data_IF_361767199529
#
_entry.id   IF_361767199529
#
_cell.length_a   1.000
_cell.length_b   1.000
_cell.length_c   1.000
_cell.angle_alpha   90.00
_cell.angle_beta   90.00
_cell.angle_gamma   90.00
#
_symmetry.space_group_name_H-M   'P 1'
#
loop_
_entity.id
_entity.type
_entity.pdbx_description
1 polymer ?
#
# COMPACT_ATOMS: atom_id res chain seq x y z
N UNK A 1 6.15 -12.89 -13.64
CA UNK A 1 7.44 -13.51 -13.63
C UNK A 1 7.96 -14.51 -13.83
N UNK A 2 8.97 -15.23 -14.41
CA UNK A 2 9.64 -16.37 -14.40
C UNK A 2 10.81 -16.22 -13.58
N UNK A 3 11.02 -17.65 -13.11
CA UNK A 3 11.55 -17.79 -11.78
C UNK A 3 13.39 -17.12 -12.62
N UNK A 4 14.15 -16.07 -12.28
CA UNK A 4 15.08 -15.42 -12.56
C UNK A 4 16.47 -16.15 -12.70
N UNK A 5 17.17 -16.13 -13.29
CA UNK A 5 19.03 -17.19 -13.50
C UNK A 5 19.39 -16.30 -12.30
N UNK A 6 19.79 -17.06 -11.81
CA UNK A 6 21.00 -17.14 -10.44
C UNK A 6 22.07 -15.79 -11.18
N UNK A 7 22.70 -16.03 -12.46
CA UNK A 7 23.84 -15.40 -13.16
C UNK A 7 22.91 -13.69 -13.36
N UNK A 8 21.64 -13.52 -13.86
CA UNK A 8 21.13 -12.53 -13.86
C UNK A 8 20.59 -11.78 -12.38
N UNK A 9 21.04 -11.86 -11.52
CA UNK A 9 20.88 -11.36 -10.09
C UNK A 9 22.20 -10.74 -10.04
N UNK A 10 22.78 -11.73 -10.24
CA UNK A 10 24.37 -11.11 -9.96
C UNK A 10 24.80 -9.80 -10.42
N UNK A 11 24.57 -10.29 -11.86
CA UNK A 11 24.27 -8.98 -12.88
C UNK A 11 24.16 -7.97 -12.52
N UNK A 12 22.89 -7.39 -12.48
CA UNK A 12 21.84 -6.70 -11.61
C UNK A 12 22.86 -5.99 -10.28
N UNK A 13 23.10 -7.11 -9.26
CA UNK A 13 23.63 -6.66 -7.69
C UNK A 13 24.84 -6.10 -8.30
N UNK A 14 25.55 -6.01 -9.31
CA UNK A 14 26.50 -5.08 -10.02
C UNK A 14 26.14 -3.38 -9.88
N UNK A 15 25.07 -3.59 -10.53
CA UNK A 15 24.58 -1.94 -10.63
C UNK A 15 23.65 -1.01 -9.69
N UNK A 16 24.32 -0.93 -8.53
CA UNK A 16 24.13 -0.43 -7.54
C UNK A 16 22.69 0.71 -7.12
N UNK A 17 22.69 1.48 -8.48
CA UNK A 17 21.37 2.44 -8.84
C UNK A 17 20.03 1.87 -8.54
N UNK A 18 19.40 0.19 -8.85
CA UNK A 18 18.90 -0.44 -9.08
C UNK A 18 18.73 -1.33 -8.10
N UNK A 19 19.14 -1.49 -6.94
CA UNK A 19 19.47 -1.93 -5.73
C UNK A 19 18.60 -0.80 -4.72
N UNK A 20 17.33 -1.47 -4.17
CA UNK A 20 16.64 -1.26 -3.04
C UNK A 20 16.22 -2.05 -1.90
N UNK A 21 16.09 -1.72 -0.33
CA UNK A 21 15.81 -2.34 0.38
C UNK A 21 14.98 -1.63 1.09
N UNK A 22 13.64 -2.84 0.91
CA UNK A 22 12.48 -2.66 1.82
C UNK A 22 12.16 -3.00 3.03
N UNK A 23 11.68 -2.74 4.23
CA UNK A 23 11.23 -3.27 5.19
C UNK A 23 9.57 -3.16 5.06
N UNK A 24 9.51 -4.41 5.36
CA UNK A 24 7.75 -4.24 6.14
C UNK A 24 7.41 -4.32 7.07
N UNK A 25 6.94 -3.47 7.90
CA UNK A 25 6.31 -3.23 8.95
C UNK A 25 4.86 -2.96 9.17
N UNK A 26 4.30 -3.76 9.95
CA UNK A 26 2.94 -4.25 11.03
C UNK A 26 2.81 -4.29 12.22
N UNK A 27 1.70 -4.14 12.24
CA UNK A 27 1.48 -4.88 13.88
C UNK A 27 1.31 -6.71 13.46
N UNK A 28 1.35 -7.17 14.52
CA UNK A 28 0.52 -8.31 14.79
C UNK A 28 -0.23 -8.91 14.23
N UNK A 29 -0.61 -9.63 13.44
CA UNK A 29 -1.54 -10.30 12.63
C UNK A 29 -2.31 -9.35 11.44
N UNK A 30 -1.56 -8.28 11.27
CA UNK A 30 -2.22 -7.48 10.10
C UNK A 30 -1.67 -8.03 8.84
N UNK A 31 -0.70 -8.97 8.78
CA UNK A 31 -0.64 -9.63 7.16
C UNK A 31 0.56 -9.54 6.41
N UNK A 32 1.32 -8.89 7.45
CA UNK A 32 2.63 -8.76 6.69
C UNK A 32 3.10 -10.45 6.32
N UNK A 33 3.57 -11.00 6.92
CA UNK A 33 3.87 -12.42 6.85
C UNK A 33 3.14 -12.94 4.96
N UNK A 34 2.49 -12.85 5.00
CA UNK A 34 1.10 -13.52 4.08
C UNK A 34 1.51 -12.30 2.90
N UNK A 35 1.52 -10.57 2.75
CA UNK A 35 1.89 -9.95 1.93
C UNK A 35 3.13 -10.14 1.43
N UNK A 36 4.14 -10.37 2.62
CA UNK A 36 6.13 -10.82 1.87
C UNK A 36 5.45 -11.82 1.26
N UNK A 37 4.89 -13.35 1.21
CA UNK A 37 4.47 -14.55 0.72
C UNK A 37 3.85 -14.05 -1.05
N UNK A 38 3.31 -13.38 -0.58
CA UNK A 38 2.52 -12.83 -1.86
C UNK A 38 3.73 -12.58 -3.07
N UNK A 39 4.30 -11.38 -2.72
CA UNK A 39 5.47 -10.62 -2.77
C UNK A 39 6.84 -12.03 -4.05
N UNK A 40 6.66 -12.87 -2.95
CA UNK A 40 7.89 -14.16 -3.20
C UNK A 40 7.18 -14.91 -4.47
N UNK A 41 6.14 -15.35 -4.19
CA UNK A 41 5.55 -16.30 -5.33
C UNK A 41 4.65 -15.30 -6.68
N UNK A 42 4.99 -14.01 -6.74
CA UNK A 42 4.79 -13.37 -8.25
C UNK A 42 6.17 -13.38 -8.31
N UNK A 43 7.52 -13.65 -8.14
CA UNK A 43 8.58 -13.88 -8.75
C UNK A 43 8.90 -15.07 -8.77
N UNK A 44 7.91 -16.07 -8.73
CA UNK A 44 8.48 -17.88 -8.61
C UNK A 44 8.98 -18.22 -7.89
N UNK A 45 8.99 -17.56 -6.75
CA UNK A 45 10.43 -18.70 -5.65
C UNK A 45 9.30 -19.71 -5.42
N UNK A 46 8.33 -19.55 -5.12
CA UNK A 46 7.46 -20.29 -4.03
C UNK A 46 5.83 -20.19 -5.60
N UNK A 47 5.23 -21.75 -5.27
CA UNK A 47 4.24 -21.78 -6.09
C UNK A 47 2.86 -20.66 -5.40
N UNK A 48 2.20 -19.99 -6.33
CA UNK A 48 0.91 -19.17 -5.74
C UNK A 48 -0.01 -19.82 -5.03
N UNK A 49 0.02 -21.21 -4.76
CA UNK A 49 -1.04 -22.17 -4.01
C UNK A 49 -0.36 -22.08 -2.51
N UNK A 50 0.90 -22.18 -2.34
CA UNK A 50 1.63 -22.08 -1.10
C UNK A 50 2.19 -20.66 -0.63
N UNK A 51 1.46 -19.85 -0.87
CA UNK A 51 1.84 -18.19 -0.91
C UNK A 51 0.82 -17.88 0.23
N UNK A 52 1.12 -17.46 1.51
CA UNK A 52 0.56 -16.79 1.98
C UNK A 52 0.10 -17.82 3.51
N UNK A 53 0.31 -19.41 3.11
CA UNK A 53 0.41 -20.42 4.16
C UNK A 53 1.67 -21.22 4.73
N UNK A 54 2.39 -20.83 4.12
CA UNK A 54 3.62 -21.26 4.32
C UNK A 54 4.64 -20.23 5.07
N UNK A 55 4.58 -19.47 4.72
CA UNK A 55 5.19 -18.38 5.97
C UNK A 55 6.43 -18.33 5.81
N UNK A 56 6.90 -18.31 4.02
CA UNK A 56 8.30 -18.53 3.74
C UNK A 56 9.61 -17.80 4.63
N UNK A 57 9.35 -16.53 4.93
CA UNK A 57 10.17 -15.84 5.67
C UNK A 57 10.17 -16.64 7.23
N UNK A 58 9.56 -17.15 7.66
CA UNK A 58 9.34 -17.81 8.80
C UNK A 58 9.81 -19.19 8.71
N UNK A 59 11.43 -18.86 9.34
CA UNK A 59 12.47 -20.31 8.81
C UNK A 59 12.76 -20.68 10.14
N UNK A 60 12.45 -20.45 11.32
CA UNK A 60 12.23 -21.12 12.55
C UNK A 60 11.08 -21.85 12.54
N UNK A 61 11.24 -23.10 13.51
CA UNK A 61 10.30 -23.88 14.25
C UNK A 61 9.56 -23.13 15.03
N UNK A 62 10.06 -22.40 16.19
CA UNK A 62 9.52 -21.65 17.27
C UNK A 62 8.61 -20.45 16.31
N UNK A 63 9.06 -20.05 15.43
CA UNK A 63 8.15 -18.98 14.16
C UNK A 63 6.86 -19.06 13.94
N UNK A 64 7.25 -20.58 13.34
CA UNK A 64 6.02 -21.25 12.93
C UNK A 64 4.89 -21.78 13.78
N UNK A 65 5.60 -22.07 14.76
CA UNK A 65 4.49 -22.59 15.98
C UNK A 65 3.95 -21.85 16.57
N UNK A 66 4.40 -20.03 16.81
CA UNK A 66 3.25 -19.36 17.29
C UNK A 66 2.87 -18.56 16.77
N UNK A 67 3.03 -18.61 15.47
CA UNK A 67 2.52 -18.06 14.18
C UNK A 67 2.87 -16.12 14.41
N UNK A 68 4.09 -15.98 14.59
CA UNK A 68 4.93 -14.74 14.84
C UNK A 68 6.19 -14.33 14.36
N UNK A 69 6.79 -13.67 13.28
CA UNK A 69 7.70 -13.65 13.29
C UNK A 69 8.88 -13.04 14.22
N UNK A 70 9.87 -13.43 14.50
CA UNK A 70 10.58 -13.00 15.67
C UNK A 70 12.02 -12.64 15.23
N UNK A 71 12.87 -13.52 13.87
CA UNK A 71 13.57 -12.75 13.53
C UNK A 71 13.40 -12.36 12.23
N UNK A 72 14.40 -10.99 12.10
CA UNK A 72 14.45 -10.15 10.54
C UNK A 72 14.71 -11.14 9.59
N UNK A 73 14.58 -11.22 8.55
CA UNK A 73 14.91 -12.19 7.29
C UNK A 73 15.05 -11.74 6.06
N UNK A 74 15.63 -11.91 5.34
CA UNK A 74 15.50 -11.13 3.91
C UNK A 74 15.67 -11.75 2.66
N UNK A 75 15.34 -11.66 1.51
CA UNK A 75 14.99 -12.26 0.38
C UNK A 75 15.01 -11.34 -0.64
N UNK A 76 15.94 -11.36 -1.76
CA UNK A 76 16.34 -10.70 -2.94
C UNK A 76 14.77 -11.54 -4.14
N UNK A 77 14.76 -9.80 -4.81
CA UNK A 77 13.24 -10.18 -5.38
C UNK A 77 13.84 -9.32 -7.04
N UNK A 78 13.70 -9.97 -7.83
CA UNK A 78 13.54 -9.50 -9.35
C UNK A 78 12.55 -8.76 -10.19
N UNK A 79 12.60 -7.53 -10.17
CA UNK A 79 11.35 -6.49 -10.43
C UNK A 79 11.52 -6.26 -11.92
N UNK A 80 10.85 -6.47 -13.19
CA UNK A 80 11.20 -5.65 -14.22
C UNK A 80 9.97 -4.84 -14.51
N UNK A 81 10.58 -3.49 -14.82
CA UNK A 81 9.64 -2.61 -15.20
C UNK A 81 9.96 -1.76 -16.44
N UNK A 82 8.74 -1.33 -17.50
CA UNK A 82 9.61 -0.50 -18.79
C UNK A 82 10.53 -0.91 -19.13
N UNK A 83 11.31 -1.84 -19.46
CA UNK A 83 12.52 -2.28 -20.08
C UNK A 83 13.81 -1.67 -18.61
N UNK A 84 13.34 -1.23 -17.87
CA UNK A 84 14.74 -1.50 -16.49
C UNK A 84 14.23 -2.96 -15.88
N UNK A 85 15.27 -3.37 -15.08
CA UNK A 85 15.13 -4.29 -13.73
C UNK A 85 15.76 -4.13 -12.87
N UNK A 86 15.24 -4.28 -11.58
CA UNK A 86 15.18 -4.04 -10.07
C UNK A 86 15.86 -4.73 -9.55
N UNK A 87 16.27 -4.87 -8.54
CA UNK A 87 16.55 -5.85 -7.77
C UNK A 87 16.00 -5.23 -6.18
N UNK A 88 15.46 -5.81 -5.52
CA UNK A 88 14.72 -5.54 -4.14
C UNK A 88 14.25 -6.41 -3.15
N UNK A 89 15.38 -6.11 -1.93
CA UNK A 89 15.78 -6.87 -1.19
C UNK A 89 14.41 -6.89 0.28
N UNK A 90 13.93 -7.40 0.44
CA UNK A 90 12.97 -7.33 1.13
C UNK A 90 13.06 -8.10 2.29
N UNK A 91 12.89 -7.19 3.61
CA UNK A 91 13.59 -7.04 4.60
C UNK A 91 12.06 -7.49 5.27
N UNK A 92 11.68 -8.37 5.83
CA UNK A 92 10.84 -8.89 6.73
C UNK A 92 10.65 -8.60 8.48
N UNK A 93 10.34 -8.08 8.77
CA UNK A 93 10.69 -6.68 10.48
C UNK A 93 9.86 -7.68 11.55
N UNK A 94 10.14 -7.94 12.90
CA UNK A 94 9.33 -8.46 13.60
C UNK A 94 8.09 -7.68 13.89
N UNK A 95 6.87 -7.89 13.80
CA UNK A 95 5.72 -7.12 14.10
C UNK A 95 5.40 -6.91 15.68
N UNK A 96 5.74 -7.61 16.64
CA UNK A 96 5.43 -7.61 17.81
C UNK A 96 6.42 -6.98 18.75
N UNK A 97 6.00 -6.19 20.12
CA UNK A 97 6.42 -4.87 20.55
C UNK A 97 8.00 -5.24 21.01
N UNK A 98 7.95 -6.88 22.07
CA UNK A 98 9.10 -6.70 22.36
C UNK A 98 10.20 -7.47 21.43
N UNK A 99 10.02 -6.91 20.40
CA UNK A 99 11.06 -7.29 19.34
C UNK A 99 11.67 -5.88 18.24
N UNK A 100 11.27 -4.70 19.38
CA UNK A 100 11.27 -3.56 18.91
C UNK A 100 12.69 -2.81 18.62
N UNK A 101 13.27 -3.38 19.39
CA UNK A 101 15.58 -3.28 18.84
C UNK A 101 15.72 -3.92 17.43
N UNK A 102 14.70 -4.70 16.90
CA UNK A 102 14.99 -5.91 16.00
C UNK A 102 14.35 -5.03 14.69
N UNK A 103 13.58 -4.50 15.04
CA UNK A 103 12.60 -3.52 14.10
C UNK A 103 13.97 -2.45 13.80
N UNK A 104 13.91 -1.83 14.80
CA UNK A 104 14.98 -0.18 14.66
C UNK A 104 15.78 -0.73 13.62
N UNK A 105 16.40 -1.89 14.00
CA UNK A 105 17.76 -2.31 13.59
C UNK A 105 17.63 -2.58 12.06
N UNK A 106 16.66 -3.12 11.56
CA UNK A 106 15.95 -3.65 10.36
C UNK A 106 15.54 -2.50 9.28
N UNK A 107 14.69 -1.59 9.78
CA UNK A 107 14.41 0.11 9.70
C UNK A 107 15.95 1.24 9.17
N UNK A 108 16.21 0.96 9.52
CA UNK A 108 18.31 1.44 9.67
C UNK A 108 19.02 0.98 8.46
N UNK A 109 18.46 -0.58 7.71
CA UNK A 109 19.40 -0.79 6.97
C UNK A 109 18.45 -1.19 5.36
N UNK A 110 17.22 0.10 5.70
CA UNK A 110 16.18 -0.24 4.57
C UNK A 110 16.35 1.31 3.95
N UNK A 111 16.03 1.50 2.75
CA UNK A 111 15.69 3.09 1.82
C UNK A 111 14.13 2.83 1.95
N UNK A 112 13.81 2.79 2.02
CA UNK A 112 12.05 2.41 2.00
C UNK A 112 11.08 1.60 3.09
N UNK A 113 10.04 1.84 3.35
CA UNK A 113 9.58 0.76 4.21
C UNK A 113 7.71 0.36 3.50
N UNK A 114 7.40 -0.52 3.69
CA UNK A 114 5.87 -0.54 3.64
C UNK A 114 5.54 -0.99 4.98
N UNK A 115 4.36 0.23 4.80
CA UNK A 115 3.13 0.24 6.48
C UNK A 115 1.97 -0.93 6.02
N UNK A 116 1.83 -1.70 6.68
CA UNK A 116 0.39 -2.82 6.41
C UNK A 116 0.02 -2.44 7.52
N UNK A 117 -1.65 -1.87 7.14
CA UNK A 117 -2.61 -1.69 8.03
C UNK A 117 -3.66 -2.01 7.71
N UNK A 118 -4.47 -3.03 8.60
CA UNK A 118 -6.07 -4.10 8.59
C UNK A 118 -6.82 -2.76 8.09
N UNK A 119 -7.81 -2.74 7.31
CA UNK A 119 -9.11 -2.59 6.95
C UNK A 119 -9.88 -2.76 8.26
N UNK A 120 -10.41 -3.71 8.79
CA UNK A 120 -11.11 -3.89 9.72
C UNK A 120 -10.26 -3.30 11.04
N UNK A 121 -9.25 -3.46 11.81
CA UNK A 121 -8.67 -3.30 12.99
C UNK A 121 -8.44 -1.64 12.90
N UNK A 122 -8.39 -0.99 11.66
CA UNK A 122 -8.12 0.23 11.57
C UNK A 122 -6.42 0.90 11.95
N UNK A 123 -6.30 1.18 12.83
CA UNK A 123 -4.78 2.55 12.98
C UNK A 123 -4.47 1.96 14.69
N UNK A 124 -3.82 1.16 15.04
CA UNK A 124 -3.64 0.24 16.22
C UNK A 124 -2.28 1.19 17.03
N UNK A 125 -2.29 1.17 18.34
CA UNK A 125 -1.26 2.00 19.16
C UNK A 125 0.14 1.33 18.59
N UNK A 126 0.37 0.13 18.15
CA UNK A 126 1.43 -0.67 17.22
C UNK A 126 1.63 0.00 16.62
N UNK A 127 0.52 0.33 15.21
CA UNK A 127 0.98 1.25 14.05
C UNK A 127 1.31 2.20 14.05
N UNK A 128 0.85 2.74 15.33
CA UNK A 128 1.63 4.56 15.69
C UNK A 128 2.79 4.49 16.00
N UNK A 129 3.59 3.33 17.10
CA UNK A 129 4.96 3.06 17.17
C UNK A 129 5.97 3.26 16.21
N UNK A 130 5.47 1.86 15.44
CA UNK A 130 6.45 1.42 13.81
C UNK A 130 6.15 2.90 12.84
N UNK A 131 5.06 4.17 12.61
CA UNK A 131 5.26 4.71 11.98
C UNK A 131 6.16 5.87 12.40
N UNK A 132 6.17 6.70 13.93
CA UNK A 132 7.05 6.84 14.46
C UNK A 132 8.74 6.16 14.07
N UNK A 133 9.03 5.28 14.41
CA UNK A 133 10.45 4.70 13.79
C UNK A 133 10.41 5.01 12.75
N UNK A 134 9.55 4.55 12.00
CA UNK A 134 10.26 5.01 10.25
C UNK A 134 9.95 6.32 10.06
N UNK A 135 9.73 7.17 11.02
CA UNK A 135 9.93 8.36 10.67
C UNK A 135 11.45 9.07 11.05
N UNK A 136 11.51 8.87 12.67
CA UNK A 136 12.62 8.62 13.40
C UNK A 136 14.47 8.64 12.41
N UNK A 137 13.88 7.34 11.92
CA UNK A 137 15.05 6.77 11.02
C UNK A 137 14.94 7.72 9.54
N UNK A 138 14.19 8.76 8.86
CA UNK A 138 13.88 9.45 7.97
C UNK A 138 13.85 8.45 6.72
N UNK A 139 13.11 7.38 6.84
CA UNK A 139 13.00 6.07 5.47
C UNK A 139 11.43 6.79 5.02
N UNK A 140 11.34 6.61 3.82
CA UNK A 140 10.46 7.05 2.85
C UNK A 140 8.81 5.57 3.01
N UNK A 141 8.52 6.18 3.76
CA UNK A 141 6.92 4.80 3.89
C UNK A 141 5.86 4.72 2.95
N UNK A 142 5.31 3.84 2.58
CA UNK A 142 4.13 3.45 1.55
C UNK A 142 2.97 2.46 2.56
N UNK A 143 1.96 3.42 2.36
CA UNK A 143 0.94 2.95 3.50
C UNK A 143 0.50 1.52 2.65
N UNK A 144 0.32 0.46 2.91
CA UNK A 144 -0.85 -1.00 2.15
C UNK A 144 -2.14 -0.87 2.98
N UNK A 145 -3.19 -0.40 3.08
CA UNK A 145 -4.52 -1.08 3.50
C UNK A 145 -4.79 -2.50 3.66
N UNK A 146 -4.38 -3.46 4.01
CA UNK A 146 -4.71 -5.12 3.43
C UNK A 146 -6.04 -5.55 4.31
N UNK A 147 -6.90 -7.09 4.31
CA UNK A 147 -7.85 -7.37 4.32
C UNK A 147 -8.86 -6.73 4.07
N UNK A 148 -9.06 -6.12 2.82
CA UNK A 148 -10.13 -5.71 2.23
C UNK A 148 -11.52 -6.59 1.98
N UNK A 149 -10.98 -8.19 2.29
CA UNK A 149 -11.44 -9.23 1.78
C UNK A 149 -13.27 -9.13 2.63
N UNK A 150 -12.24 -8.85 4.35
CA UNK A 150 -12.93 -9.08 5.74
C UNK A 150 -14.28 -7.63 5.17
N UNK A 151 -14.24 -6.70 4.72
CA UNK A 151 -15.04 -5.80 4.47
C UNK A 151 -16.05 -5.88 3.69
N UNK A 152 -15.67 -6.86 2.59
CA UNK A 152 -16.76 -7.19 1.80
C UNK A 152 -17.33 -8.81 2.22
N UNK A 153 -16.62 -9.54 2.61
CA UNK A 153 -17.35 -10.64 2.95
C UNK A 153 -17.47 -10.94 4.97
N UNK A 154 -16.62 -11.00 5.77
CA UNK A 154 -17.38 -10.80 6.99
C UNK A 154 -18.47 -9.94 7.34
N UNK A 155 -17.85 -8.21 7.68
CA UNK A 155 -18.43 -7.22 7.82
C UNK A 155 -19.86 -7.00 6.83
N UNK A 156 -19.79 -7.79 5.29
CA UNK A 156 -20.47 -7.32 4.42
C UNK A 156 -20.99 -5.48 4.07
N UNK A 157 -19.72 -4.78 4.04
CA UNK A 157 -20.41 -3.17 3.54
C UNK A 157 -20.62 -3.40 2.47
N UNK A 158 -21.25 -1.90 2.19
CA UNK A 158 -21.61 -1.60 1.02
C UNK A 158 -20.81 -0.96 -0.38
N UNK A 159 -20.40 -0.49 -1.33
CA UNK A 159 -19.18 -0.26 -1.63
C UNK A 159 -18.80 1.37 -0.85
N UNK A 160 -20.29 1.91 -1.13
CA UNK A 160 -20.02 3.40 -0.48
C UNK A 160 -19.86 3.49 1.02
N UNK A 161 -20.23 2.13 2.03
CA UNK A 161 -19.81 2.59 3.25
C UNK A 161 -18.23 2.06 3.51
N UNK A 162 -17.52 1.08 2.68
CA UNK A 162 -16.27 0.84 2.60
C UNK A 162 -15.66 1.58 1.89
N UNK A 163 -15.45 2.64 0.97
CA UNK A 163 -15.17 4.11 0.86
C UNK A 163 -14.97 4.80 2.08
N UNK A 164 -16.29 5.14 2.73
CA UNK A 164 -16.10 6.05 3.21
C UNK A 164 -15.25 5.97 4.54
N UNK A 165 -15.39 4.11 5.28
CA UNK A 165 -14.13 3.77 5.96
C UNK A 165 -12.46 3.52 5.61
N UNK A 166 -12.48 3.50 4.76
CA UNK A 166 -11.17 3.55 3.89
C UNK A 166 -10.43 5.37 4.17
N UNK A 167 -11.57 5.97 3.69
CA UNK A 167 -10.94 7.15 4.29
C UNK A 167 -10.81 7.51 5.99
N UNK A 168 -12.02 7.30 6.33
CA UNK A 168 -11.87 7.38 7.85
C UNK A 168 -9.87 6.70 8.56
N UNK A 169 -9.52 5.92 7.51
CA UNK A 169 -8.20 5.30 8.11
C UNK A 169 -7.49 6.01 7.51
N UNK A 170 -7.40 6.31 6.44
CA UNK A 170 -6.53 7.78 6.03
C UNK A 170 -6.78 8.50 6.44
N UNK A 171 -8.02 9.45 7.34
CA UNK A 171 -7.51 10.47 7.70
C UNK A 171 -7.10 9.99 9.09
N UNK A 172 -7.09 9.13 9.72
CA UNK A 172 -6.16 8.74 11.03
C UNK A 172 -4.70 8.65 10.96
N UNK A 173 -4.39 8.08 9.88
CA UNK A 173 -2.92 7.86 9.39
C UNK A 173 -2.62 9.38 9.16
N UNK A 174 -2.90 9.99 8.68
CA UNK A 174 -2.81 11.62 8.39
C UNK A 174 -2.32 12.67 9.69
N UNK A 175 -3.78 12.39 10.40
CA UNK A 175 -3.16 13.29 11.60
C UNK A 175 -2.25 12.61 12.64
N UNK A 176 -1.77 11.30 12.77
CA UNK A 176 -0.57 10.95 13.25
C UNK A 176 0.61 11.56 12.63
N UNK A 177 0.57 11.41 11.37
CA UNK A 177 1.78 12.11 10.43
C UNK A 177 1.86 13.26 10.62
N UNK A 178 0.81 14.02 11.16
CA UNK A 178 0.91 15.63 11.35
C UNK A 178 1.28 15.96 12.48
N UNK A 179 1.31 14.89 13.20
CA UNK A 179 1.49 14.98 15.05
C UNK A 179 2.88 15.38 15.14
N UNK A 180 3.39 13.55 13.92
CA UNK A 180 5.44 13.71 14.29
C UNK A 180 5.70 15.01 13.29
N UNK A 181 5.07 15.34 12.32
CA UNK A 181 5.39 16.45 11.46
C UNK A 181 5.85 18.02 12.66
N UNK A 182 4.60 18.22 13.06
CA UNK A 182 4.34 19.29 13.85
C UNK A 182 5.46 18.90 14.84
N UNK A 183 5.63 17.88 15.73
CA UNK A 183 6.59 17.90 16.60
C UNK A 183 8.24 17.97 16.10
N UNK A 184 8.46 17.64 14.86
CA UNK A 184 9.93 17.66 14.52
C UNK A 184 9.92 19.50 14.22
N UNK A 185 9.05 19.98 13.26
CA UNK A 185 9.21 21.29 13.29
C UNK A 185 9.62 22.25 14.54
N UNK A 186 8.68 21.82 15.82
CA UNK A 186 9.08 22.24 16.81
C UNK A 186 10.68 22.08 17.90
N UNK A 187 10.76 21.22 17.55
CA UNK A 187 12.18 20.40 18.09
C UNK A 187 13.49 21.16 17.46
N UNK A 188 13.51 21.11 15.90
CA UNK A 188 14.15 21.67 15.19
C UNK A 188 14.37 24.12 14.96
N UNK A 189 13.08 23.98 15.47
CA UNK A 189 13.08 25.43 15.64
C UNK A 189 13.64 25.85 17.35
N UNK A 190 13.34 25.11 18.40
CA UNK A 190 13.78 24.65 19.62
C UNK A 190 15.35 24.75 19.31
N UNK A 191 15.95 23.80 18.74
CA UNK A 191 17.14 23.98 18.48
C UNK A 191 18.06 25.55 18.20
N UNK A 192 17.55 25.72 16.64
CA UNK A 192 17.81 26.89 16.35
C UNK A 192 18.11 28.45 17.08
N UNK A 193 16.87 28.26 18.03
CA UNK A 193 16.43 29.07 18.87
C UNK A 193 17.68 29.24 19.88
N UNK A 194 18.14 27.80 20.72
CA UNK A 194 19.42 27.28 21.57
C UNK A 194 20.54 28.42 20.81
N UNK A 195 20.80 27.79 19.86
CA UNK A 195 21.64 28.09 18.87
C UNK A 195 22.15 29.95 18.40
N UNK A 196 20.79 30.45 18.33
CA UNK A 196 20.77 32.43 18.14
C UNK A 196 21.02 33.18 19.52
N UNK A 197 20.35 32.78 20.83
CA UNK A 197 20.65 32.93 21.76
C UNK A 197 22.31 33.33 22.51
N UNK A 198 23.16 33.00 21.41
CA UNK A 198 24.61 32.70 21.82
C UNK A 198 24.60 34.28 21.46
N UNK A 199 24.10 35.23 21.10
CA UNK A 199 24.41 36.51 20.26
C UNK A 199 23.51 37.65 21.13
N UNK A 200 24.38 38.54 22.65
CA UNK A 200 23.39 38.94 23.42
C UNK A 200 22.69 40.66 22.93
N UNK A 201 22.09 40.45 21.75
CA UNK A 201 22.16 41.95 21.55
C UNK A 201 20.56 41.75 20.36
N UNK A 202 19.50 41.75 21.06
CA UNK A 202 18.19 41.60 20.66
C UNK A 202 16.97 42.06 21.83
N UNK A 203 16.02 43.65 21.28
CA UNK A 203 15.36 44.08 22.21
C UNK A 203 14.23 42.83 23.23
N UNK A 204 13.60 43.00 24.07
CA UNK A 204 12.85 42.66 24.94
C UNK A 204 11.27 42.92 24.90
N UNK A 205 11.04 43.09 23.45
CA UNK A 205 9.49 44.25 22.97
C UNK A 205 8.93 42.99 22.08
N UNK A 206 7.54 43.03 22.74
CA UNK A 206 6.24 42.46 21.98
C UNK A 206 6.96 41.35 20.65
N UNK A 207 6.52 39.94 21.32
CA UNK A 207 6.38 38.61 20.27
C UNK A 207 5.02 37.63 21.01
N UNK A 208 4.37 37.96 20.31
CA UNK A 208 3.17 37.20 20.31
C UNK A 208 3.25 36.47 19.11
N UNK A 209 4.01 35.31 19.63
CA UNK A 209 4.09 34.45 18.52
C UNK A 209 3.07 34.03 17.60
N UNK A 210 2.89 34.26 16.80
CA UNK A 210 1.81 32.97 15.68
C UNK A 210 2.17 32.13 15.86
N UNK A 211 2.15 30.79 16.26
CA UNK A 211 2.84 29.73 15.61
C UNK A 211 1.87 29.04 14.59
N UNK A 212 0.82 29.99 14.10
CA UNK A 212 0.25 29.36 12.51
C UNK A 212 1.40 29.70 11.37
N UNK A 213 1.66 31.00 11.49
CA UNK A 213 2.25 31.50 10.29
C UNK A 213 3.52 31.06 9.73
N UNK A 214 3.90 30.36 10.45
CA UNK A 214 5.58 29.43 10.07
C UNK A 214 5.48 28.20 9.35
N UNK A 215 4.13 27.53 9.38
CA UNK A 215 4.00 26.12 9.48
C UNK A 215 3.86 26.21 8.00
N UNK A 216 3.09 27.26 6.79
CA UNK A 216 3.07 27.89 5.36
C UNK A 216 4.58 27.27 4.53
N UNK A 217 5.53 27.27 5.06
CA UNK A 217 6.60 27.64 4.57
C UNK A 217 7.61 26.33 4.13
N UNK A 218 7.03 25.21 5.02
CA UNK A 218 7.87 24.02 4.78
C UNK A 218 6.93 22.90 3.47
N UNK A 219 8.07 22.66 2.43
CA UNK A 219 7.16 21.45 1.83
C UNK A 219 7.08 20.05 2.38
N UNK A 220 5.68 20.00 2.80
CA UNK A 220 5.11 18.56 3.51
C UNK A 220 4.40 17.78 2.36
N UNK A 221 4.39 18.35 1.75
CA UNK A 221 3.58 17.29 0.43
C UNK A 221 4.37 16.05 -0.06
N UNK A 222 5.22 15.56 0.55
CA UNK A 222 5.30 14.06 0.36
C UNK A 222 5.53 13.44 1.59
N UNK A 223 4.98 14.33 3.08
CA UNK A 223 4.95 13.35 4.23
C UNK A 223 3.37 12.70 4.59
N UNK A 224 2.08 13.53 3.90
CA UNK A 224 0.75 12.93 3.72
C UNK A 224 0.77 11.61 2.71
N UNK A 225 -0.36 10.50 3.07
CA UNK A 225 -0.57 9.85 2.80
C UNK A 225 -1.68 10.17 1.96
N UNK A 226 -1.33 9.80 0.35
CA UNK A 226 -2.91 10.23 -0.51
C UNK A 226 -2.50 9.35 -1.49
N UNK A 227 -3.50 8.92 -1.97
CA UNK A 227 -3.96 7.60 -2.89
C UNK A 227 -3.90 8.43 -4.12
N UNK A 228 -3.57 9.92 -4.66
CA UNK A 228 -3.78 10.52 -5.83
C UNK A 228 -2.55 10.67 -5.89
N UNK A 229 -1.53 10.85 -4.89
CA UNK A 229 0.06 10.80 -5.32
C UNK A 229 0.65 9.16 -5.34
N UNK A 230 -0.22 8.00 -5.29
CA UNK A 230 0.20 6.88 -5.25
C UNK A 230 0.64 6.19 -3.81
N UNK A 231 1.15 6.72 -3.15
CA UNK A 231 1.50 6.34 -1.46
C UNK A 231 0.47 5.42 -0.63
N UNK A 232 0.05 4.79 -1.88
CA UNK A 232 -1.54 3.88 -1.01
C UNK A 232 -1.70 3.08 -1.95
N UNK A 233 -1.32 1.70 -1.34
CA UNK A 233 -2.29 0.61 -2.15
C UNK A 233 -3.05 -0.12 -1.44
N UNK A 234 -4.38 -0.35 -1.94
CA UNK A 234 -5.45 -1.53 -1.34
C UNK A 234 -5.25 -2.74 -2.12
N UNK A 235 -5.08 -3.52 -1.00
CA UNK A 235 -4.55 -4.94 -1.13
C UNK A 235 -5.67 -5.92 -0.22
N UNK A 236 -5.26 -6.95 -0.30
CA UNK A 236 -6.36 -8.35 -0.04
C UNK A 236 -4.95 -9.41 0.04
N UNK A 237 -3.85 -9.65 0.67
CA UNK A 237 -3.09 -10.51 1.19
C UNK A 237 -3.60 -11.73 0.70
N UNK A 238 -4.77 -12.52 1.80
CA UNK A 238 -5.09 -13.93 1.72
C UNK A 238 -5.92 -14.07 0.19
N UNK A 239 -6.39 -13.12 -0.42
CA UNK A 239 -6.81 -13.43 -1.93
C UNK A 239 -5.62 -13.48 -2.33
N UNK A 240 -4.27 -12.69 -2.96
CA UNK A 240 -3.89 -12.45 -3.24
C UNK A 240 -3.77 -11.06 -4.59
N UNK A 241 -4.41 -10.47 -4.46
CA UNK A 241 -4.60 -9.16 -5.27
C UNK A 241 -4.25 -8.11 -4.37
N UNK A 242 -3.73 -6.73 -5.51
CA UNK A 242 -3.88 -5.39 -4.69
C UNK A 242 -3.75 -4.60 -6.24
N UNK A 243 -3.98 -3.07 -5.49
CA UNK A 243 -4.06 -2.38 -6.13
C UNK A 243 -3.91 -1.10 -6.10
N UNK A 244 -2.92 0.30 -6.80
CA UNK A 244 -2.69 1.49 -6.32
C UNK A 244 -3.62 2.06 -7.38
N UNK A 245 -4.54 3.65 -7.62
CA UNK A 245 -5.02 4.22 -8.26
C UNK A 245 -4.25 4.17 -9.76
N UNK A 246 -3.24 4.30 -9.87
CA UNK A 246 -2.07 3.98 -11.02
C UNK A 246 -2.76 3.03 -12.24
N UNK A 247 -2.88 1.65 -11.13
CA UNK A 247 -3.37 0.32 -12.13
C UNK A 247 -5.11 0.93 -12.82
N UNK A 248 -5.65 1.36 -12.44
CA UNK A 248 -6.89 1.47 -12.78
C UNK A 248 -7.19 3.15 -13.85
N UNK A 249 -6.23 3.40 -13.15
CA UNK A 249 -6.07 4.94 -13.96
C UNK A 249 -5.40 4.24 -15.85
N UNK A 250 -4.73 3.86 -15.62
CA UNK A 250 -4.24 3.06 -16.96
C UNK A 250 -5.31 2.34 -17.82
N UNK A 251 -6.11 1.69 -16.96
CA UNK A 251 -7.16 0.95 -17.77
C UNK A 251 -8.57 1.67 -18.27
N UNK A 252 -8.90 2.54 -17.42
CA UNK A 252 -9.82 3.61 -17.85
C UNK A 252 -9.62 5.05 -18.49
N UNK A 253 -8.39 4.84 -18.52
CA UNK A 253 -7.88 5.80 -19.51
C UNK A 253 -7.98 5.48 -21.64
N UNK A 254 -7.56 3.63 -21.39
CA UNK A 254 -8.02 3.23 -22.28
C UNK A 254 -9.16 3.20 -22.85
N UNK A 255 -10.29 2.70 -21.93
CA UNK A 255 -11.97 2.44 -22.02
C UNK A 255 -12.17 3.83 -22.05
N UNK A 256 -12.29 4.49 -21.77
CA UNK A 256 -12.67 6.00 -21.38
C UNK A 256 -12.56 6.94 -22.45
N UNK A 257 -10.84 7.29 -22.51
CA UNK A 257 -10.21 7.99 -23.69
C UNK A 257 -9.98 9.38 -22.86
N UNK A 258 -9.59 9.17 -21.47
CA UNK A 258 -9.57 10.56 -20.66
C UNK A 258 -7.79 10.29 -20.30
N UNK A 259 -7.24 10.94 -20.14
CA UNK A 259 -5.85 11.50 -19.70
C UNK A 259 -5.34 10.41 -18.33
N UNK A 260 -4.57 9.79 -18.45
CA UNK A 260 -4.40 8.99 -16.88
C UNK A 260 -4.00 10.46 -15.99
N UNK A 261 -3.34 11.72 -15.91
CA UNK A 261 -2.77 12.40 -14.97
C UNK A 261 -4.23 12.69 -14.79
N UNK A 262 -5.05 13.46 -15.03
CA UNK A 262 -6.61 13.64 -14.98
C UNK A 262 -7.57 12.54 -13.90
N UNK A 263 -7.29 11.39 -14.31
CA UNK A 263 -7.87 10.29 -13.62
C UNK A 263 -7.14 9.91 -12.32
N UNK A 264 -5.89 10.34 -12.63
CA UNK A 264 -5.41 10.09 -10.83
C UNK A 264 -5.45 11.26 -10.21
N UNK A 265 -5.89 11.78 -10.48
CA UNK A 265 -6.46 13.15 -9.36
C UNK A 265 -7.56 13.23 -9.16
N UNK A 266 -8.80 12.65 -10.09
CA UNK A 266 -9.93 12.58 -9.78
C UNK A 266 -10.70 11.05 -9.58
N UNK A 267 -9.98 9.54 -9.12
CA UNK A 267 -10.47 8.40 -8.97
C UNK A 267 -10.57 8.68 -7.53
N UNK A 268 -9.71 9.15 -7.07
CA UNK A 268 -10.18 9.12 -5.73
C UNK A 268 -10.45 10.65 -5.36
N UNK A 269 -11.49 10.87 -4.21
CA UNK A 269 -12.11 12.15 -3.66
C UNK A 269 -13.78 12.61 -4.29
N UNK A 270 -14.13 13.16 -3.98
CA UNK A 270 -15.79 13.57 -4.36
C UNK A 270 -16.04 13.89 -5.85
N UNK A 271 -15.39 12.90 -6.60
CA UNK A 271 -15.59 13.52 -8.02
C UNK A 271 -16.91 12.04 -8.40
N UNK A 272 -17.32 12.58 -9.74
CA UNK A 272 -18.52 11.50 -10.43
C UNK A 272 -18.17 12.09 -12.13
N UNK A 273 -18.51 10.86 -12.32
CA UNK A 273 -18.66 10.91 -14.01
C UNK A 273 -20.16 10.69 -14.88
N UNK A 274 -20.60 11.91 -15.53
CA UNK A 274 -21.55 11.68 -15.63
C UNK A 274 -21.55 10.88 -17.29
N UNK A 275 -22.08 9.73 -17.35
CA UNK A 275 -21.35 8.73 -18.54
C UNK A 275 -22.11 8.86 -19.40
N UNK A 276 -23.52 9.80 -19.63
CA UNK A 276 -23.89 10.77 -21.16
C UNK A 276 -22.83 11.86 -21.52
N UNK A 277 -21.91 12.34 -20.82
CA UNK A 277 -21.61 13.71 -20.79
C UNK A 277 -19.41 13.14 -21.40
N UNK A 278 -19.75 11.77 -20.45
CA UNK A 278 -18.24 11.86 -20.13
C UNK A 278 -17.21 12.70 -19.91
N UNK A 279 -18.00 13.45 -18.82
CA UNK A 279 -17.12 14.60 -18.31
C UNK A 279 -17.21 14.32 -16.87
N UNK A 280 -16.34 14.89 -16.19
CA UNK A 280 -15.66 14.46 -14.65
C UNK A 280 -16.66 15.37 -13.82
N UNK A 281 -17.12 15.58 -12.94
CA UNK A 281 -17.81 16.95 -12.24
C UNK A 281 -17.62 16.20 -10.68
N UNK A 282 -17.23 17.98 -9.68
CA UNK A 282 -16.88 17.57 -8.49
C UNK A 282 -18.85 17.25 -7.88
N UNK A 283 -18.59 15.79 -6.75
CA UNK A 283 -20.23 15.66 -6.20
C UNK A 283 -20.30 16.29 -5.35
N UNK A 284 -21.69 16.88 -6.29
CA UNK A 284 -22.62 18.07 -5.27
C UNK A 284 -23.20 17.02 -4.19
N UNK A 285 -23.30 17.32 -2.87
CA UNK A 285 -23.39 16.42 -2.02
C UNK A 285 -24.93 16.05 -1.80
N UNK A 286 -25.79 17.16 -2.26
CA UNK A 286 -27.98 17.03 -2.47
C UNK A 286 -28.20 15.82 -3.73
N UNK A 287 -27.40 15.11 -3.95
CA UNK A 287 -27.70 14.29 -4.75
C UNK A 287 -27.52 12.84 -4.77
N UNK A 288 -26.71 12.69 -3.72
CA UNK A 288 -26.49 11.68 -3.23
C UNK A 288 -25.35 10.51 -4.71
N UNK A 289 -25.05 11.37 -5.45
CA UNK A 289 -23.92 10.47 -6.67
C UNK A 289 -23.26 9.98 -6.21
N UNK A 290 -22.54 8.43 -6.25
CA UNK A 290 -21.75 8.03 -5.40
C UNK A 290 -20.01 8.31 -6.44
N UNK A 291 -19.28 8.15 -5.92
CA UNK A 291 -17.83 8.64 -5.86
C UNK A 291 -17.27 7.72 -6.83
N UNK A 292 -16.54 7.95 -8.00
CA UNK A 292 -15.36 7.57 -9.16
C UNK A 292 -15.09 5.96 -8.60
N UNK A 293 -14.54 6.78 -7.71
CA UNK A 293 -14.02 5.21 -6.90
C UNK A 293 -14.62 4.21 -6.69
N UNK A 294 -15.95 4.24 -6.29
CA UNK A 294 -17.00 3.73 -5.41
C UNK A 294 -17.53 2.59 -7.15
N UNK A 295 -17.50 3.69 -7.70
CA UNK A 295 -18.90 3.30 -9.15
C UNK A 295 -17.66 2.40 -9.96
N UNK A 296 -16.53 2.64 -10.07
CA UNK A 296 -15.33 2.18 -11.59
C UNK A 296 -14.29 1.23 -10.39
N UNK A 297 -14.10 1.05 -9.39
CA UNK A 297 -13.45 0.10 -8.57
C UNK A 297 -13.85 -0.88 -7.58
N UNK A 298 -14.92 -0.25 -7.08
CA UNK A 298 -15.02 -0.97 -5.46
C UNK A 298 -16.42 -1.87 -5.95
N UNK A 299 -17.32 -1.77 -6.83
CA UNK A 299 -18.80 -2.03 -7.84
C UNK A 299 -18.23 -3.49 -8.23
N UNK A 300 -17.16 -3.61 -9.07
CA UNK A 300 -16.35 -4.32 -9.67
C UNK A 300 -15.92 -5.28 -9.07
N UNK A 301 -15.40 -4.92 -8.08
CA UNK A 301 -14.89 -6.20 -7.34
C UNK A 301 -15.96 -6.74 -6.25
N UNK A 302 -16.88 -5.58 -5.92
CA UNK A 302 -17.68 -6.61 -4.71
C UNK A 302 -18.68 -7.43 -5.95
N UNK A 303 -19.06 -6.90 -6.88
CA UNK A 303 -19.86 -7.50 -7.95
C UNK A 303 -19.00 -8.78 -8.34
N UNK A 304 -18.06 -8.98 -8.20
CA UNK A 304 -17.17 -10.09 -7.96
C UNK A 304 -17.08 -11.75 -7.02
N UNK A 305 -16.80 -10.69 -5.99
CA UNK A 305 -17.11 -11.27 -5.23
C UNK A 305 -18.88 -11.83 -4.12
N UNK A 306 -19.15 -11.57 -4.98
CA UNK A 306 -20.94 -11.78 -4.70
C UNK A 306 -21.29 -12.93 -5.97
N UNK A 307 -20.59 -13.06 -6.97
CA UNK A 307 -20.82 -13.73 -8.13
C UNK A 307 -20.05 -15.04 -7.43
N UNK A 308 -18.90 -14.78 -7.08
CA UNK A 308 -18.09 -16.35 -7.03
C UNK A 308 -18.87 -16.99 -5.22
N UNK A 309 -19.28 -15.75 -4.15
CA UNK A 309 -20.27 -16.42 -3.06
C UNK A 309 -21.29 -16.98 -3.76
N UNK A 310 -22.33 -16.65 -4.90
CA UNK A 310 -23.53 -17.29 -4.76
C UNK A 310 -22.64 -18.20 -5.67
N UNK A 311 -22.13 -18.60 -6.14
CA UNK A 311 -21.61 -19.63 -7.26
C UNK A 311 -21.72 -19.19 -8.75
N UNK A 312 -22.59 -18.23 -8.89
CA UNK A 312 -23.09 -17.49 -10.63
C UNK A 312 -22.30 -17.28 -11.87
N UNK A 313 -22.14 -18.70 -12.13
CA UNK A 313 -21.14 -18.85 -13.22
C UNK A 313 -21.33 -18.20 -14.39
N UNK A 314 -22.50 -17.55 -15.05
CA UNK A 314 -22.62 -16.62 -15.98
C UNK A 314 -22.22 -15.45 -15.93
N UNK A 315 -22.19 -14.63 -14.42
CA UNK A 315 -21.73 -13.80 -14.23
C UNK A 315 -20.89 -13.41 -13.91
N UNK A 316 -19.66 -14.72 -13.63
CA UNK A 316 -18.36 -14.64 -13.22
C UNK A 316 -17.56 -14.55 -14.78
N UNK A 317 -18.45 -15.26 -15.85
CA UNK A 317 -17.80 -15.54 -17.13
C UNK A 317 -17.94 -14.27 -17.59
N UNK A 318 -19.10 -13.29 -17.45
CA UNK A 318 -19.34 -12.43 -17.92
C UNK A 318 -17.89 -11.26 -17.66
N UNK A 319 -17.84 -11.39 -15.97
CA UNK A 319 -16.90 -10.60 -15.53
C UNK A 319 -15.33 -10.82 -16.34
N UNK A 320 -15.18 -12.18 -16.61
CA UNK A 320 -13.95 -12.20 -16.83
C UNK A 320 -13.81 -12.04 -18.53
N UNK A 321 -14.75 -12.10 -19.43
CA UNK A 321 -15.06 -11.70 -20.83
C UNK A 321 -14.53 -10.10 -20.97
N UNK A 322 -15.39 -9.16 -19.83
CA UNK A 322 -15.52 -7.95 -19.59
C UNK A 322 -13.84 -6.78 -19.20
N UNK A 323 -13.47 -7.75 -18.50
CA UNK A 323 -11.36 -8.08 -17.78
C UNK A 323 -10.32 -8.05 -18.53
N UNK A 324 -10.70 -9.39 -19.90
CA UNK A 324 -9.93 -9.43 -20.67
C UNK A 324 -9.25 -10.89 -20.13
N UNK A 325 -9.84 -11.66 -18.67
CA UNK A 325 -8.92 -12.41 -18.20
C UNK A 325 -8.83 -13.92 -18.61
N UNK A 326 -7.98 -14.16 -18.88
CA UNK A 326 -8.44 -15.88 -18.89
C UNK A 326 -7.54 -16.92 -17.88
N UNK A 327 -8.92 -17.21 -16.79
CA UNK A 327 -9.13 -17.82 -16.29
C UNK A 327 -8.65 -19.69 -16.58
N UNK A 328 -7.93 -20.43 -16.04
CA UNK A 328 -7.53 -21.58 -16.04
C UNK A 328 -9.06 -22.27 -15.78
N UNK A 329 -9.48 -23.71 -16.87
CA UNK A 329 -10.48 -24.20 -16.34
C UNK A 329 -10.53 -25.35 -15.18
N UNK A 330 -9.22 -25.45 -14.56
CA UNK A 330 -9.06 -26.21 -13.14
C UNK A 330 -9.86 -25.97 -12.55
N UNK A 331 -9.44 -24.19 -12.37
CA UNK A 331 -9.51 -23.46 -11.13
C UNK A 331 -10.81 -22.64 -11.05
N UNK A 332 -11.82 -22.20 -12.32
CA UNK A 332 -13.11 -22.29 -12.02
C UNK A 332 -13.77 -23.31 -11.81
N UNK A 333 -13.41 -24.70 -11.68
CA UNK A 333 -14.19 -25.50 -11.30
C UNK A 333 -14.18 -26.01 -10.18
N UNK A 334 -13.53 -25.63 -9.59
CA UNK A 334 -12.70 -26.03 -7.64
C UNK A 334 -14.00 -25.53 -6.99
N UNK A 335 -14.22 -26.12 -6.33
CA UNK A 335 -15.73 -26.04 -5.08
C UNK A 335 -15.32 -25.10 -4.15
N UNK A 336 -14.08 -24.71 -3.64
CA UNK A 336 -13.79 -23.86 -3.13
C UNK A 336 -13.95 -22.01 -3.70
N UNK A 337 -14.33 -21.22 -3.09
CA UNK A 337 -14.83 -19.85 -3.83
C UNK A 337 -13.39 -19.06 -3.58
N UNK A 338 -12.89 -19.33 -2.14
CA UNK A 338 -11.47 -18.42 -2.66
C UNK A 338 -10.05 -18.93 -3.27
N UNK A 339 -10.26 -20.08 -3.38
CA UNK A 339 -8.90 -20.47 -4.72
C UNK A 339 -9.61 -19.81 -6.22
N UNK A 340 -11.26 -19.82 -6.57
CA UNK A 340 -11.36 -19.20 -7.44
C UNK A 340 -11.40 -17.90 -7.36
N UNK A 341 -11.05 -17.02 -6.44
CA UNK A 341 -10.95 -15.45 -6.38
C UNK A 341 -9.71 -15.28 -6.54
N UNK A 342 -8.82 -16.14 -5.39
CA UNK A 342 -7.38 -16.13 -5.83
C UNK A 342 -6.49 -15.89 -7.31
N UNK A 343 -7.61 -17.26 -8.11
CA UNK A 343 -6.71 -17.55 -9.26
C UNK A 343 -7.21 -16.61 -10.20
N UNK A 344 -8.55 -15.80 -9.94
CA UNK A 344 -9.05 -14.53 -10.74
C UNK A 344 -8.37 -13.05 -10.66
N UNK A 345 -8.31 -13.11 -9.32
CA UNK A 345 -7.67 -11.26 -8.76
C UNK A 345 -6.59 -11.44 -8.65
N UNK A 346 -5.45 -13.13 -8.51
CA UNK A 346 -4.32 -13.18 -8.40
C UNK A 346 -3.59 -12.83 -10.13
N UNK A 347 -4.22 -12.97 -11.72
CA UNK A 347 -4.21 -12.40 -12.80
C UNK A 347 -4.72 -11.44 -12.83
N UNK A 348 -5.77 -11.01 -12.15
CA UNK A 348 -6.42 -9.20 -12.81
C UNK A 348 -5.49 -8.43 -12.24
N UNK A 349 -5.27 -8.10 -11.01
CA UNK A 349 -4.40 -7.01 -10.30
C UNK A 349 -3.45 -8.15 -9.30
N UNK A 350 -2.32 -7.77 -9.46
CA UNK A 350 -1.20 -9.10 -8.81
C UNK A 350 -0.76 -8.17 -7.92
N UNK A 351 -1.00 -8.15 -6.74
CA UNK A 351 -0.20 -7.25 -5.24
C UNK A 351 1.33 -6.92 -5.61
N UNK A 352 2.47 -7.36 -6.28
CA UNK A 352 3.50 -7.64 -6.83
C UNK A 352 4.01 -6.21 -7.14
N UNK A 353 2.82 -6.13 -8.48
CA UNK A 353 3.17 -5.00 -9.37
C UNK A 353 2.82 -3.88 -8.86
N UNK A 354 1.63 -3.83 -7.97
CA UNK A 354 1.02 -2.32 -7.01
C UNK A 354 2.20 -2.07 -6.34
N UNK A 355 2.66 -2.83 -5.51
CA UNK A 355 3.76 -2.70 -4.35
C UNK A 355 5.21 -2.45 -4.69
N UNK A 356 5.60 -3.23 -5.60
CA UNK A 356 6.90 -2.95 -6.88
C UNK A 356 6.69 -1.58 -7.34
N UNK A 357 5.46 -1.47 -7.87
CA UNK A 357 5.84 0.14 -8.89
C UNK A 357 6.01 0.95 -8.03
N UNK A 358 5.51 1.24 -6.70
CA UNK A 358 5.66 2.51 -6.12
C UNK A 358 7.38 2.56 -5.82
N UNK A 359 8.10 1.17 -5.56
CA UNK A 359 9.71 1.37 -4.83
C UNK A 359 10.40 1.64 -5.90
N UNK A 360 9.75 2.02 -7.34
CA UNK A 360 10.49 2.92 -8.64
C UNK A 360 10.06 4.14 -8.27
N UNK A 361 9.41 4.63 -7.73
CA UNK A 361 8.69 6.32 -7.78
C UNK A 361 9.51 6.95 -6.72
N UNK A 362 10.22 5.96 -5.94
CA UNK A 362 11.09 6.69 -4.91
C UNK A 362 11.72 7.84 -5.31
N UNK A 363 12.60 7.24 -6.74
CA UNK A 363 13.66 7.81 -6.91
C UNK A 363 13.77 9.30 -8.07
N UNK A 364 12.47 9.61 -8.81
CA UNK A 364 12.41 10.71 -9.92
C UNK A 364 12.49 12.15 -8.69
N UNK A 365 12.23 12.16 -7.76
CA UNK A 365 12.24 13.13 -7.29
C UNK A 365 13.29 13.51 -6.20
N UNK A 366 14.54 13.10 -6.52
CA UNK A 366 15.67 13.22 -6.03
C UNK A 366 16.69 14.69 -6.18
#
# INVERSE_FOLDING_TARGET
MGLSSLEKMVQLQKNTANIRNICVLAHVDHGKTTLADCLISSNGIISSRLAGKLRYMDSREDEQVRGITMKSSAISLHYAKDNEEYLINLIDSPGHVDFSSEVSTAVRICDGCIIVVDAVEGVCPQTQAVLRQAWLENIRPVLVINKLDRLIVELKFTPQEAYSHLKNILEQINALTGTLFTSKVLEERAERESESQGNPNSDPGEQVYDWSTGLEDTDDSHLYFSPDQGNVVFASAIDGWGFGIEHFAKIYSQKIGIKKEVLLKTLWGDYYINMKAKKIMKVDQAKGKKPLFVQLILENIWSLYDAVLKKDKEKIDKIVTSLGLKVGVREARHSDPKVQISAICGQWLPISHAVLDFSYGVSETS
#
